data_IF_689210140707
#
_entry.id   IF_689210140707
#
_cell.length_a   1.000
_cell.length_b   1.000
_cell.length_c   1.000
_cell.angle_alpha   90.00
_cell.angle_beta   90.00
_cell.angle_gamma   90.00
#
_symmetry.space_group_name_H-M   'P 1'
#
loop_
_entity.id
_entity.type
_entity.pdbx_description
1 polymer ?
#
# COMPACT_ATOMS: atom_id res chain seq x y z
N UNK A 1 -17.97 -16.95 10.31
CA UNK A 1 -17.81 -17.08 11.43
C UNK A 1 -18.20 -16.14 12.18
N UNK A 2 -18.67 -15.12 12.46
CA UNK A 2 -18.96 -14.07 13.62
C UNK A 2 -18.82 -14.48 14.47
N UNK A 3 -17.64 -13.47 15.18
CA UNK A 3 -17.51 -13.67 16.70
C UNK A 3 -17.80 -12.31 17.05
N UNK A 4 -18.85 -12.26 18.37
CA UNK A 4 -18.87 -11.19 18.82
C UNK A 4 -18.34 -11.24 20.25
N UNK A 5 -17.66 -9.69 20.11
CA UNK A 5 -17.19 -9.52 21.94
C UNK A 5 -17.77 -8.41 22.33
N UNK A 6 -18.37 -8.82 23.64
CA UNK A 6 -19.69 -7.58 24.15
C UNK A 6 -18.52 -6.90 25.07
N UNK A 7 -18.53 -5.85 24.92
CA UNK A 7 -18.70 -4.81 26.19
C UNK A 7 -18.62 -3.76 26.22
N UNK A 8 -19.86 -2.97 26.53
CA UNK A 8 -20.83 -1.73 27.02
C UNK A 8 -20.54 -0.75 25.71
N UNK A 9 -20.02 -1.13 24.49
CA UNK A 9 -20.43 0.65 23.33
C UNK A 9 -21.14 -0.55 22.46
N UNK A 10 -22.34 0.08 21.73
CA UNK A 10 -22.60 -0.23 20.59
C UNK A 10 -22.38 -1.39 19.47
N UNK A 11 -23.39 -2.48 19.28
CA UNK A 11 -22.82 -3.50 18.88
C UNK A 11 -22.17 -2.88 17.39
N UNK A 12 -21.16 -3.18 17.31
CA UNK A 12 -20.10 -3.04 16.40
C UNK A 12 -19.95 -4.86 15.52
N UNK A 13 -20.40 -3.82 14.66
CA UNK A 13 -20.50 -5.13 13.40
C UNK A 13 -19.60 -5.30 12.55
N UNK A 14 -18.71 -6.14 12.49
CA UNK A 14 -17.10 -6.33 11.67
C UNK A 14 -17.36 -6.94 10.84
N UNK A 15 -17.65 -6.18 9.82
CA UNK A 15 -17.50 -6.76 7.96
C UNK A 15 -15.88 -7.13 8.13
N UNK A 16 -15.90 -8.56 7.82
CA UNK A 16 -14.73 -9.03 7.16
C UNK A 16 -14.34 -8.77 6.10
N UNK A 17 -13.11 -7.94 6.09
CA UNK A 17 -12.58 -7.79 4.99
C UNK A 17 -12.90 -9.04 3.87
N UNK A 18 -13.66 -8.64 2.69
CA UNK A 18 -13.50 -10.24 1.64
C UNK A 18 -11.87 -10.18 1.60
N UNK A 19 -11.35 -11.61 1.78
CA UNK A 19 -10.10 -12.37 1.85
C UNK A 19 -9.75 -11.44 0.25
N UNK A 20 -8.89 -10.30 0.29
CA UNK A 20 -8.15 -9.54 -1.07
C UNK A 20 -7.63 -11.01 -1.54
N UNK A 21 -7.77 -11.21 -2.60
CA UNK A 21 -7.25 -12.68 -3.65
C UNK A 21 -6.29 -12.72 -3.88
N UNK A 22 -5.59 -14.01 -3.39
CA UNK A 22 -4.01 -14.35 -3.29
C UNK A 22 -3.17 -13.63 -3.90
N UNK A 23 -3.65 -13.46 -5.37
CA UNK A 23 -2.67 -12.58 -6.36
C UNK A 23 -2.64 -10.75 -5.87
N UNK A 24 -3.27 -10.59 -4.63
CA UNK A 24 -3.47 -9.08 -4.42
C UNK A 24 -2.51 -8.80 -3.06
N UNK A 25 -1.74 -7.06 -2.90
CA UNK A 25 -0.97 -7.35 -2.25
C UNK A 25 -1.37 -5.59 -2.18
N UNK A 26 -1.29 -4.90 -0.85
CA UNK A 26 -1.23 -3.84 -0.24
C UNK A 26 0.14 -3.40 0.23
N UNK A 27 0.80 -3.04 -0.64
CA UNK A 27 2.39 -2.07 -0.10
C UNK A 27 1.97 -0.72 0.34
N UNK A 28 2.73 -0.19 1.45
CA UNK A 28 2.82 1.04 1.67
C UNK A 28 4.16 1.41 1.72
N UNK A 29 4.27 2.90 1.39
CA UNK A 29 5.28 4.06 1.29
C UNK A 29 5.60 4.93 2.13
N UNK A 30 6.43 4.59 3.75
CA UNK A 30 6.32 5.54 4.19
C UNK A 30 6.66 6.64 3.93
N UNK A 31 7.11 7.21 3.15
CA UNK A 31 7.64 8.34 2.89
C UNK A 31 7.91 8.46 0.98
N UNK A 32 7.35 9.62 0.74
CA UNK A 32 7.56 10.00 -0.49
C UNK A 32 8.79 11.00 -0.56
N UNK A 33 9.80 11.30 0.25
CA UNK A 33 10.33 12.25 -0.14
C UNK A 33 9.92 13.61 -0.42
N UNK A 34 10.97 14.28 -1.31
CA UNK A 34 10.47 15.46 -2.31
C UNK A 34 9.67 15.08 -4.00
N UNK A 35 9.10 14.07 -3.82
CA UNK A 35 9.34 13.41 -5.04
C UNK A 35 7.29 13.28 -5.26
N UNK A 36 6.88 13.76 -6.52
CA UNK A 36 5.40 13.82 -6.82
C UNK A 36 4.96 12.08 -6.68
N UNK A 37 3.64 12.16 -6.37
CA UNK A 37 2.80 11.00 -6.77
C UNK A 37 2.67 9.87 -7.75
N UNK A 38 2.70 11.16 -9.19
CA UNK A 38 2.58 10.59 -10.06
C UNK A 38 3.96 10.20 -10.78
N UNK A 39 4.98 11.15 -10.25
CA UNK A 39 6.94 10.73 -10.29
C UNK A 39 6.93 9.32 -9.75
N UNK A 40 6.31 9.30 -8.31
CA UNK A 40 6.91 7.73 -7.84
C UNK A 40 5.78 6.33 -8.61
N UNK A 41 4.61 6.76 -9.20
CA UNK A 41 3.87 5.91 -9.63
C UNK A 41 4.80 5.43 -10.58
N UNK A 42 5.00 5.74 -11.99
CA UNK A 42 6.28 5.84 -12.81
C UNK A 42 7.29 5.04 -12.31
N UNK A 43 7.88 5.57 -11.39
CA UNK A 43 9.60 5.05 -10.90
C UNK A 43 8.65 3.44 -10.56
N UNK A 44 7.62 3.56 -9.26
CA UNK A 44 7.10 1.87 -8.64
C UNK A 44 6.94 1.13 -10.28
N UNK A 45 5.77 1.70 -11.14
CA UNK A 45 5.82 0.79 -12.58
C UNK A 45 6.41 0.29 -12.78
N UNK A 46 7.85 1.15 -13.41
CA UNK A 46 8.82 0.69 -13.91
C UNK A 46 9.95 -0.12 -13.27
N UNK A 47 9.64 -0.57 -11.78
CA UNK A 47 10.29 -1.54 -10.88
C UNK A 47 9.24 -2.61 -10.87
N UNK A 48 8.21 -2.68 -10.41
CA UNK A 48 7.77 -3.41 -10.39
C UNK A 48 6.93 -4.58 -11.86
N UNK A 49 6.72 -3.61 -12.62
CA UNK A 49 6.54 -3.81 -14.44
C UNK A 49 6.56 -5.84 -14.64
N UNK A 50 7.51 -6.23 -14.13
CA UNK A 50 7.80 -7.76 -14.58
C UNK A 50 7.30 -8.47 -12.97
N UNK A 51 7.19 -7.73 -12.31
CA UNK A 51 6.66 -9.32 -11.23
C UNK A 51 4.91 -8.58 -10.59
N UNK A 52 4.62 -7.26 -11.09
CA UNK A 52 3.14 -6.91 -10.71
C UNK A 52 2.60 -5.70 -11.69
N UNK A 53 1.24 -5.65 -11.42
CA UNK A 53 0.64 -4.51 -11.78
C UNK A 53 0.07 -3.52 -11.15
N UNK A 54 -0.04 -2.50 -10.60
CA UNK A 54 -0.68 -1.26 -9.94
C UNK A 54 -2.23 -1.72 -10.32
N UNK A 55 -2.93 -1.81 -9.64
CA UNK A 55 -4.21 -2.01 -9.18
C UNK A 55 -5.08 -0.46 -9.01
N UNK A 56 -4.78 -0.33 -7.86
CA UNK A 56 -4.93 1.28 -7.06
C UNK A 56 -3.86 1.86 -6.22
N UNK A 57 -4.18 3.23 -6.12
CA UNK A 57 -2.98 4.00 -5.06
C UNK A 57 -4.03 4.55 -4.13
N UNK A 58 -3.56 4.75 -2.93
CA UNK A 58 -4.60 5.75 -2.19
C UNK A 58 -3.33 6.79 -1.49
N UNK A 59 -3.47 8.01 -1.15
CA UNK A 59 -2.55 8.99 -0.41
C UNK A 59 -3.49 9.50 0.38
N UNK A 60 -2.88 10.37 1.35
CA UNK A 60 -3.27 11.13 1.80
C UNK A 60 -3.60 12.82 1.40
N UNK A 61 -4.77 13.21 2.02
CA UNK A 61 -4.65 14.78 1.04
C UNK A 61 -4.58 15.64 2.05
N UNK A 62 -4.41 16.53 2.22
CA UNK A 62 -4.84 17.76 3.24
C UNK A 62 -6.43 18.33 2.43
N UNK A 63 -7.20 18.30 3.11
CA UNK A 63 -8.62 19.06 3.04
C UNK A 63 -8.44 20.53 2.03
N UNK A 64 -9.11 20.50 1.39
CA UNK A 64 -9.30 21.73 0.54
C UNK A 64 -7.25 22.54 0.22
N UNK A 65 -6.90 21.60 -0.24
CA UNK A 65 -5.53 21.63 -1.14
C UNK A 65 -5.39 20.43 -1.96
N UNK A 66 -4.35 21.03 -2.72
CA UNK A 66 -3.96 19.57 -3.83
C UNK A 66 -3.02 19.30 -3.68
N UNK A 67 -2.41 19.63 -2.34
CA UNK A 67 -0.91 18.36 -1.78
C UNK A 67 -1.59 17.24 -1.22
N UNK A 68 -0.33 16.17 -1.70
CA UNK A 68 -0.70 14.85 -0.93
C UNK A 68 0.23 15.22 0.49
N UNK A 69 0.13 14.33 1.37
CA UNK A 69 1.35 13.97 2.07
C UNK A 69 2.08 13.33 1.90
N UNK A 70 3.43 13.35 1.87
CA UNK A 70 4.53 12.73 1.87
C UNK A 70 4.62 11.63 2.15
N UNK A 71 3.22 11.32 3.46
CA UNK A 71 3.50 9.79 4.01
C UNK A 71 1.83 8.95 3.71
N UNK A 72 1.60 8.22 4.33
CA UNK A 72 0.00 7.36 4.09
C UNK A 72 -0.10 7.32 2.82
N UNK A 73 1.24 6.98 1.68
CA UNK A 73 0.57 6.37 0.27
C UNK A 73 0.72 4.97 1.14
N UNK A 74 -0.65 4.06 -0.23
CA UNK A 74 -0.25 2.99 0.18
C UNK A 74 -0.95 2.16 -1.46
N UNK A 75 -0.10 1.40 -2.34
CA UNK A 75 -0.33 0.93 -3.14
C UNK A 75 -0.68 -0.42 -3.16
N UNK A 76 -2.10 -0.65 -4.43
CA UNK A 76 -2.37 -2.09 -4.51
C UNK A 76 -2.08 -2.43 -5.32
N UNK A 77 -1.26 -4.02 -5.66
CA UNK A 77 -0.45 -4.23 -6.30
C UNK A 77 -1.16 -5.62 -6.98
N UNK A 78 -1.14 -6.22 -7.83
CA UNK A 78 -1.92 -7.30 -8.64
C UNK A 78 -0.55 -8.15 -8.85
N UNK A 79 -0.14 -9.14 -8.23
CA UNK A 79 0.64 -10.24 -8.57
C UNK A 79 0.36 -10.52 -9.75
N UNK A 80 1.80 -11.13 -10.98
CA UNK A 80 1.49 -11.79 -11.61
C UNK A 80 1.53 -13.16 -12.21
N UNK A 81 2.21 -13.77 -11.00
CA UNK A 81 2.05 -15.00 -10.50
C UNK A 81 2.06 -15.19 -9.04
N UNK A 82 1.79 -16.25 -8.10
CA UNK A 82 1.33 -16.64 -6.97
C UNK A 82 2.55 -16.30 -6.40
N UNK A 83 3.35 -17.33 -6.97
CA UNK A 83 5.08 -17.76 -6.27
C UNK A 83 5.68 -16.01 -6.13
N UNK A 84 5.02 -14.94 -6.39
CA UNK A 84 5.78 -13.69 -6.36
C UNK A 84 5.55 -12.89 -5.53
N UNK A 85 6.67 -13.08 -4.24
CA UNK A 85 7.20 -12.40 -3.29
C UNK A 85 7.30 -10.64 -3.33
N UNK A 86 6.12 -9.82 -2.98
CA UNK A 86 6.49 -8.17 -2.99
C UNK A 86 6.43 -7.91 -1.70
N UNK A 87 7.32 -7.02 -1.00
CA UNK A 87 7.75 -7.04 -0.04
C UNK A 87 6.40 -5.71 0.22
N UNK A 88 5.69 -6.08 1.58
CA UNK A 88 4.63 -5.26 2.32
C UNK A 88 5.13 -3.53 2.16
N UNK A 89 6.42 -3.00 2.05
CA UNK A 89 7.02 -1.79 1.77
C UNK A 89 7.72 -1.51 0.77
N UNK A 90 7.69 -0.74 0.27
CA UNK A 90 8.81 0.11 -0.53
C UNK A 90 9.65 1.56 -0.01
N UNK A 91 10.82 1.59 -0.10
CA UNK A 91 11.10 2.75 0.51
C UNK A 91 11.76 3.56 -0.99
N UNK A 92 11.81 5.02 -0.73
CA UNK A 92 12.52 6.19 -1.77
C UNK A 92 13.11 6.63 -0.85
N UNK A 93 14.44 6.65 -1.93
CA UNK A 93 15.93 7.05 -1.37
C UNK A 93 16.45 7.63 -2.79
N UNK A 94 16.62 9.02 -2.79
CA UNK A 94 17.39 9.24 -4.15
C UNK A 94 16.93 9.43 -5.43
N UNK A 95 15.54 9.30 -5.55
CA UNK A 95 15.32 8.85 -7.38
C UNK A 95 14.61 7.40 -6.90
N UNK A 96 15.03 6.53 -6.42
CA UNK A 96 14.82 4.98 -6.58
C UNK A 96 14.09 4.53 -5.37
N UNK A 97 13.08 3.36 -6.00
CA UNK A 97 12.54 2.58 -5.11
C UNK A 97 13.53 1.22 -4.65
N UNK A 98 13.30 1.39 -3.51
CA UNK A 98 13.69 0.39 -2.98
C UNK A 98 13.03 -1.03 -2.47
N UNK A 99 13.70 -2.18 -2.62
CA UNK A 99 12.45 -3.16 -1.98
C UNK A 99 13.06 -3.90 -0.43
N UNK A 100 12.51 -3.53 0.44
CA UNK A 100 13.07 -3.51 1.73
C UNK A 100 12.85 -4.73 2.04
N UNK A 101 13.49 -6.01 2.09
CA UNK A 101 13.54 -7.21 2.35
C UNK A 101 13.61 -7.69 3.86
N UNK A 102 12.66 -7.36 4.93
CA UNK A 102 12.57 -8.17 6.24
C UNK A 102 12.89 -6.38 7.06
N UNK A 103 12.46 -4.95 6.86
CA UNK A 103 11.91 -4.40 7.93
C UNK A 103 10.98 -4.70 8.33
N UNK A 104 10.57 -4.42 9.58
CA UNK A 104 9.76 -4.42 10.90
C UNK A 104 9.21 -3.45 10.15
N UNK A 105 7.48 -2.77 11.19
CA UNK A 105 7.04 -2.13 11.00
C UNK A 105 7.31 -0.95 11.95
N UNK A 106 7.53 -0.05 12.28
CA UNK A 106 7.62 0.95 13.39
C UNK A 106 7.02 1.21 13.73
#
# INVERSE_FOLDING_TARGET
MQRTFSHTLKEIEMYQTEKLHENITAVNIPNLGDVDILTLLDLIKAKTHSISEIIDISAICRKGLTEFLPFGVKILLRKKSADTIIPSFLEYEYGRINICRGCKEA
#
